data_IF_000806816576
#
_entry.id   IF_000806816576
#
_cell.length_a   1.000
_cell.length_b   1.000
_cell.length_c   1.000
_cell.angle_alpha   90.00
_cell.angle_beta   90.00
_cell.angle_gamma   90.00
#
_symmetry.space_group_name_H-M   'P 1'
#
loop_
_entity.id
_entity.type
_entity.pdbx_description
1 polymer ?
#
# COMPACT_ATOMS: atom_id res chain seq x y z
N UNK A 1 -15.14 -38.38 57.44
CA UNK A 1 -13.93 -37.32 56.84
C UNK A 1 -14.32 -37.73 55.57
N UNK A 2 -15.35 -36.37 54.92
CA UNK A 2 -15.99 -35.71 53.67
C UNK A 2 -14.54 -35.32 52.60
N UNK A 3 -14.47 -36.31 51.94
CA UNK A 3 -13.74 -35.62 50.66
C UNK A 3 -14.07 -35.29 49.94
N UNK A 4 -14.54 -33.68 50.24
CA UNK A 4 -14.71 -32.98 48.55
C UNK A 4 -13.95 -32.78 47.35
N UNK A 5 -14.53 -33.56 46.34
CA UNK A 5 -13.65 -33.29 45.34
C UNK A 5 -14.14 -32.13 44.53
N UNK A 6 -13.40 -30.90 44.57
CA UNK A 6 -13.31 -29.53 43.94
C UNK A 6 -13.01 -29.97 42.30
N UNK A 7 -13.84 -29.64 40.98
CA UNK A 7 -13.56 -29.83 39.71
C UNK A 7 -13.01 -28.41 39.45
N UNK A 8 -11.57 -28.71 38.91
CA UNK A 8 -10.54 -28.15 38.22
C UNK A 8 -11.64 -27.86 36.99
N UNK A 9 -11.97 -26.60 37.34
CA UNK A 9 -12.48 -25.70 35.63
C UNK A 9 -11.74 -25.00 34.91
N UNK A 10 -11.79 -25.65 33.72
CA UNK A 10 -11.31 -25.48 32.58
C UNK A 10 -11.22 -23.87 32.35
N UNK A 11 -10.49 -23.37 32.40
CA UNK A 11 -9.97 -21.67 31.38
C UNK A 11 -8.56 -21.71 30.65
N UNK A 12 -9.73 -22.06 29.65
CA UNK A 12 -8.59 -22.33 28.41
C UNK A 12 -9.31 -21.83 27.04
N UNK A 13 -9.76 -20.10 27.31
CA UNK A 13 -10.42 -19.81 26.31
C UNK A 13 -9.56 -18.58 26.41
N UNK A 14 -9.16 -17.79 25.04
CA UNK A 14 -9.16 -16.49 24.62
C UNK A 14 -7.44 -16.50 24.52
N UNK A 15 -6.65 -17.09 23.70
CA UNK A 15 -5.62 -16.60 23.25
C UNK A 15 -5.45 -16.44 21.55
N UNK A 16 -6.26 -17.24 20.75
CA UNK A 16 -5.68 -17.56 19.60
C UNK A 16 -6.76 -16.68 18.62
N UNK A 17 -7.53 -15.62 19.07
CA UNK A 17 -8.01 -14.53 18.21
C UNK A 17 -7.49 -13.15 17.92
N UNK A 18 -6.21 -13.09 18.36
CA UNK A 18 -5.25 -11.76 17.90
C UNK A 18 -4.51 -12.04 16.97
N UNK A 19 -4.17 -13.08 16.04
CA UNK A 19 -3.58 -13.07 15.03
C UNK A 19 -4.48 -13.46 13.79
N UNK A 20 -5.27 -13.62 13.89
CA UNK A 20 -6.37 -13.38 12.72
C UNK A 20 -7.52 -12.05 12.39
N UNK A 21 -7.00 -11.06 12.82
CA UNK A 21 -7.59 -9.69 13.17
C UNK A 21 -6.70 -9.20 12.06
N UNK A 22 -5.21 -9.36 12.14
CA UNK A 22 -4.41 -8.40 11.51
C UNK A 22 -4.88 -8.49 9.73
N UNK A 23 -5.77 -8.07 9.43
CA UNK A 23 -5.90 -7.19 8.21
C UNK A 23 -5.16 -7.85 6.59
N UNK A 24 -5.95 -8.30 5.69
CA UNK A 24 -5.92 -8.42 4.42
C UNK A 24 -5.00 -7.37 3.45
N UNK A 25 -4.78 -5.88 4.32
CA UNK A 25 -4.09 -5.48 3.50
C UNK A 25 -2.41 -4.96 4.37
N UNK A 26 -2.07 -6.00 5.47
CA UNK A 26 -1.12 -6.39 5.31
C UNK A 26 -0.88 -7.74 4.84
N UNK A 27 -1.24 -8.37 4.53
CA UNK A 27 -1.58 -9.74 3.71
C UNK A 27 -0.86 -8.95 2.10
N UNK A 28 -1.49 -7.93 1.41
CA UNK A 28 -1.07 -7.23 0.55
C UNK A 28 0.40 -6.93 0.70
N UNK A 29 1.05 -6.25 1.67
CA UNK A 29 2.30 -5.59 1.58
C UNK A 29 3.53 -6.60 2.75
N UNK A 30 2.60 -7.41 3.51
CA UNK A 30 3.53 -7.80 4.73
C UNK A 30 3.88 -9.50 4.27
N UNK A 31 3.91 -10.06 3.14
CA UNK A 31 4.58 -11.51 3.34
C UNK A 31 5.25 -11.40 2.10
N UNK A 32 6.66 -11.18 2.55
CA UNK A 32 7.52 -11.66 1.33
C UNK A 32 7.67 -13.23 1.43
N UNK A 33 7.34 -13.41 0.42
CA UNK A 33 7.68 -15.15 0.10
C UNK A 33 8.62 -14.99 0.27
N UNK A 34 9.50 -16.37 1.21
CA UNK A 34 10.86 -16.88 0.70
C UNK A 34 10.78 -17.39 -0.71
N UNK A 35 11.04 -16.59 -1.86
CA UNK A 35 12.43 -17.16 -3.60
C UNK A 35 13.74 -17.02 -2.80
N UNK A 36 14.20 -18.22 -3.39
CA UNK A 36 15.64 -18.70 -3.01
C UNK A 36 17.00 -17.83 -4.21
N UNK A 37 15.86 -17.30 -4.87
CA UNK A 37 16.78 -17.21 -6.28
C UNK A 37 16.76 -15.69 -6.63
N UNK A 38 17.41 -14.81 -5.82
CA UNK A 38 17.83 -13.07 -6.43
C UNK A 38 17.77 -13.09 -7.72
N UNK A 39 17.65 -12.09 -8.50
CA UNK A 39 17.88 -11.51 -9.48
C UNK A 39 19.65 -11.26 -9.82
N UNK A 40 19.98 -11.35 -10.74
CA UNK A 40 21.55 -10.71 -10.81
C UNK A 40 21.59 -9.41 -10.68
N UNK A 41 22.39 -8.77 -9.97
CA UNK A 41 22.23 -7.01 -9.47
C UNK A 41 22.78 -6.66 -10.63
N UNK A 42 21.85 -5.40 -11.24
CA UNK A 42 21.80 -4.63 -12.25
C UNK A 42 22.91 -3.52 -12.86
N UNK A 43 23.43 -3.35 -13.45
CA UNK A 43 24.37 -3.26 -14.53
C UNK A 43 24.43 -1.69 -14.70
N UNK A 44 23.28 -1.06 -14.64
CA UNK A 44 22.87 0.34 -15.06
C UNK A 44 22.50 1.80 -14.25
N UNK A 45 22.80 1.09 -12.95
CA UNK A 45 22.31 1.98 -11.88
C UNK A 45 23.05 3.19 -11.68
N UNK A 46 24.45 3.43 -12.48
CA UNK A 46 25.33 4.79 -12.59
C UNK A 46 24.67 5.47 -14.41
N UNK A 47 23.76 5.00 -14.43
CA UNK A 47 22.84 6.19 -15.88
C UNK A 47 21.06 5.69 -15.56
N UNK A 48 20.76 4.65 -14.67
CA UNK A 48 19.21 4.56 -14.84
C UNK A 48 18.72 5.78 -13.67
N UNK A 49 17.61 6.06 -13.56
CA UNK A 49 17.14 6.96 -12.21
C UNK A 49 16.40 6.05 -11.49
N UNK A 50 16.35 5.79 -10.34
CA UNK A 50 15.62 5.12 -9.10
C UNK A 50 14.88 5.57 -8.43
N UNK A 51 13.84 5.23 -8.04
CA UNK A 51 12.84 5.87 -7.02
C UNK A 51 12.94 5.12 -5.65
N UNK A 52 12.79 5.25 -4.78
CA UNK A 52 12.63 4.55 -3.25
C UNK A 52 11.20 5.14 -2.76
N UNK A 53 11.03 3.44 -2.33
CA UNK A 53 9.81 3.59 -1.39
C UNK A 53 10.27 2.77 -0.10
N UNK A 54 9.94 3.63 0.93
CA UNK A 54 10.54 3.41 2.01
C UNK A 54 9.39 2.89 3.08
N UNK A 55 9.26 1.85 3.65
CA UNK A 55 8.25 0.94 4.19
C UNK A 55 8.88 1.04 5.66
N UNK A 56 8.54 2.03 6.13
CA UNK A 56 8.32 1.93 7.46
C UNK A 56 7.21 1.21 8.90
N UNK A 57 6.86 0.35 8.67
CA UNK A 57 5.84 -0.04 9.51
C UNK A 57 5.79 -0.62 10.40
N UNK A 58 7.21 -1.49 10.42
CA UNK A 58 8.08 -2.31 11.66
C UNK A 58 9.61 -1.45 12.32
N UNK A 59 9.68 -0.21 11.37
CA UNK A 59 10.51 0.68 12.28
C UNK A 59 10.39 1.13 12.79
N UNK A 60 11.17 1.62 14.33
CA UNK A 60 10.85 2.54 15.02
C UNK A 60 11.27 3.86 14.43
N UNK A 61 11.87 3.90 13.23
CA UNK A 61 12.78 5.62 12.92
C UNK A 61 11.75 5.51 11.52
N UNK A 62 11.27 7.48 11.95
CA UNK A 62 10.16 7.73 10.59
C UNK A 62 10.89 7.43 9.12
N UNK A 63 10.48 7.05 8.24
CA UNK A 63 10.86 6.97 6.82
C UNK A 63 11.79 7.98 6.10
N UNK A 64 11.62 9.47 6.64
CA UNK A 64 12.86 10.42 6.93
C UNK A 64 14.09 10.19 7.20
N UNK A 65 14.26 10.07 8.54
CA UNK A 65 15.19 8.91 9.05
C UNK A 65 15.92 8.26 7.64
N UNK A 66 15.11 6.97 7.87
CA UNK A 66 15.70 6.19 6.73
C UNK A 66 16.37 6.28 4.93
N UNK A 67 15.21 7.66 5.04
CA UNK A 67 15.97 8.24 3.51
C UNK A 67 16.95 8.81 3.40
N UNK A 68 17.11 9.59 4.23
CA UNK A 68 18.52 10.29 4.56
C UNK A 68 19.78 9.09 4.91
N UNK A 69 19.49 8.40 5.72
CA UNK A 69 20.56 7.24 5.45
C UNK A 69 21.08 6.45 4.61
N UNK A 70 19.97 5.78 3.80
CA UNK A 70 19.67 5.72 2.76
C UNK A 70 20.04 6.19 1.21
N UNK A 71 20.34 7.43 1.50
CA UNK A 71 20.57 8.33 0.63
C UNK A 71 21.97 8.56 0.29
N UNK A 72 22.75 8.70 1.20
CA UNK A 72 24.09 9.28 1.30
C UNK A 72 25.37 8.50 0.01
N UNK A 73 25.65 7.00 0.65
CA UNK A 73 26.23 6.16 0.36
C UNK A 73 25.90 5.61 -1.28
N UNK A 74 24.75 5.72 -1.71
CA UNK A 74 24.12 5.36 -3.25
C UNK A 74 24.13 6.72 -3.92
N UNK A 75 24.03 8.19 -3.19
CA UNK A 75 24.60 9.10 -4.46
C UNK A 75 26.29 9.49 -4.21
N UNK A 76 27.29 9.15 -3.36
CA UNK A 76 28.45 8.79 -3.18
C UNK A 76 29.04 8.14 -4.36
N UNK A 77 27.89 6.84 -4.46
CA UNK A 77 28.35 5.63 -5.96
C UNK A 77 27.87 6.63 -7.52
N UNK A 78 27.17 7.59 -7.51
CA UNK A 78 26.89 7.87 -8.59
C UNK A 78 25.44 7.69 -9.20
N UNK A 79 24.32 7.04 -8.15
CA UNK A 79 23.17 6.51 -8.39
C UNK A 79 22.54 7.61 -8.04
N UNK A 80 21.31 7.72 -9.34
CA UNK A 80 20.21 8.94 -8.66
C UNK A 80 19.01 8.17 -8.60
N UNK A 81 18.80 8.47 -7.26
CA UNK A 81 17.42 8.33 -6.80
C UNK A 81 16.76 9.61 -6.51
N UNK A 82 15.82 9.62 -7.42
CA UNK A 82 14.95 11.07 -8.37
C UNK A 82 14.09 11.37 -7.32
N UNK A 83 13.62 10.35 -6.09
CA UNK A 83 12.50 10.45 -5.50
C UNK A 83 12.57 9.59 -4.53
N UNK A 84 11.82 10.23 -3.38
CA UNK A 84 11.23 9.50 -2.02
C UNK A 84 9.70 9.32 -1.79
N UNK A 85 9.18 8.12 -1.65
CA UNK A 85 7.87 7.92 -1.26
C UNK A 85 7.97 6.92 -0.50
N UNK A 86 6.83 7.43 0.76
CA UNK A 86 6.60 6.41 1.88
C UNK A 86 5.74 5.37 0.71
N UNK A 87 5.92 4.03 1.40
CA UNK A 87 5.81 2.77 0.87
C UNK A 87 3.89 2.58 1.14
N UNK A 88 3.71 2.62 2.21
CA UNK A 88 1.99 2.54 2.52
C UNK A 88 1.16 3.73 1.79
N UNK A 89 1.84 4.70 1.37
CA UNK A 89 1.37 6.04 0.50
C UNK A 89 1.14 5.56 -0.99
N UNK A 90 1.78 4.96 -1.80
CA UNK A 90 1.78 4.72 -2.64
C UNK A 90 1.52 3.27 -3.13
N UNK A 91 1.28 2.11 -2.71
CA UNK A 91 0.54 0.89 -2.77
C UNK A 91 -0.57 1.25 -1.67
N UNK A 92 -0.89 1.80 -0.69
CA UNK A 92 -2.50 2.52 -0.20
C UNK A 92 -3.46 2.70 -1.17
N UNK A 93 -3.27 3.67 -2.29
CA UNK A 93 -4.39 4.08 -2.76
C UNK A 93 -4.34 3.90 -4.33
N UNK A 94 -4.86 3.20 -5.25
CA UNK A 94 -4.94 3.00 -6.15
C UNK A 94 -4.82 4.24 -7.04
N UNK A 95 -5.96 5.55 -7.18
CA UNK A 95 -5.47 6.86 -7.54
C UNK A 95 -4.11 7.34 -7.53
N UNK A 96 -3.58 7.30 -6.35
CA UNK A 96 -2.52 7.36 -5.98
C UNK A 96 -0.77 6.83 -6.77
N UNK A 97 -1.36 5.38 -7.07
CA UNK A 97 -0.65 4.75 -7.62
C UNK A 97 -0.36 4.78 -9.00
N UNK A 98 -1.51 5.11 -9.23
CA UNK A 98 -1.72 5.22 -10.57
C UNK A 98 -1.05 6.50 -11.04
N UNK A 99 -1.13 7.77 -9.98
CA UNK A 99 -0.38 8.81 -10.40
C UNK A 99 1.32 8.70 -10.54
N UNK A 100 1.48 8.04 -9.26
CA UNK A 100 2.62 7.66 -9.44
C UNK A 100 3.45 6.71 -10.42
N UNK A 101 2.61 5.89 -11.18
CA UNK A 101 3.17 5.34 -12.41
C UNK A 101 3.38 6.10 -13.55
N UNK A 102 2.21 7.49 -13.84
CA UNK A 102 2.10 8.35 -14.94
C UNK A 102 3.80 9.00 -14.25
N UNK A 103 3.97 9.39 -13.21
CA UNK A 103 5.48 10.44 -13.18
C UNK A 103 6.42 9.56 -13.38
N UNK A 104 6.59 8.33 -13.27
CA UNK A 104 7.85 8.29 -13.34
C UNK A 104 8.37 6.99 -14.59
N UNK A 105 7.14 6.86 -15.44
CA UNK A 105 6.75 6.80 -16.69
C UNK A 105 7.24 8.11 -17.67
N UNK A 106 6.68 9.07 -17.28
CA UNK A 106 7.86 10.12 -17.76
C UNK A 106 8.92 10.70 -16.86
N UNK A 107 9.12 10.48 -16.50
CA UNK A 107 11.33 10.31 -15.77
C UNK A 107 11.93 9.32 -16.38
N UNK A 108 11.45 8.30 -16.77
CA UNK A 108 12.30 7.29 -17.73
C UNK A 108 12.94 6.80 -16.23
N UNK A 109 11.66 6.62 -15.60
CA UNK A 109 12.59 5.47 -14.08
C UNK A 109 12.29 4.40 -14.57
N UNK A 110 13.79 3.81 -13.90
CA UNK A 110 13.78 2.29 -14.39
C UNK A 110 13.85 1.10 -13.16
N UNK A 111 14.00 1.73 -12.06
CA UNK A 111 14.19 0.84 -10.70
C UNK A 111 13.58 1.64 -9.96
N UNK A 112 12.60 0.70 -8.87
CA UNK A 112 12.12 1.26 -7.35
C UNK A 112 12.82 0.40 -6.47
N UNK A 113 13.85 0.40 -5.49
CA UNK A 113 14.31 0.60 -4.35
C UNK A 113 13.47 0.41 -3.49
N UNK A 114 13.15 -0.99 -3.25
CA UNK A 114 11.96 -0.42 -1.51
C UNK A 114 12.63 -1.06 -0.84
N UNK A 115 12.86 -0.55 0.56
CA UNK A 115 13.48 -0.31 1.64
C UNK A 115 12.90 -0.66 2.90
N UNK A 116 13.26 -2.22 3.24
CA UNK A 116 11.62 -2.05 4.77
C UNK A 116 12.86 -3.12 5.72
N UNK A 117 12.18 -3.05 6.66
CA UNK A 117 12.78 -3.48 8.10
C UNK A 117 11.41 -5.21 8.39
N UNK A 118 12.45 -6.14 8.35
CA UNK A 118 11.73 -7.08 9.22
C UNK A 118 12.34 -7.94 9.58
N UNK A 119 12.24 -8.82 10.93
CA UNK A 119 12.67 -9.62 11.93
C UNK A 119 14.24 -9.20 12.13
N UNK A 120 14.35 -7.90 12.43
CA UNK A 120 15.39 -7.21 13.29
C UNK A 120 16.59 -6.96 12.25
N UNK A 121 16.16 -6.90 10.81
CA UNK A 121 17.20 -6.92 9.25
C UNK A 121 16.41 -5.99 8.53
N UNK A 122 17.20 -5.25 8.15
CA UNK A 122 16.98 -4.35 6.54
C UNK A 122 17.38 -5.22 5.93
N UNK A 123 16.16 -5.05 4.68
CA UNK A 123 15.85 -5.39 3.03
C UNK A 123 15.94 -4.20 2.59
N UNK A 124 16.69 -4.79 0.92
CA UNK A 124 16.02 -3.87 -0.19
C UNK A 124 15.85 -4.89 -1.23
N UNK A 125 14.67 -4.46 -1.65
CA UNK A 125 14.51 -5.19 -3.28
C UNK A 125 14.21 -4.16 -4.38
N UNK A 126 15.45 -4.49 -5.56
CA UNK A 126 15.42 -3.65 -6.80
C UNK A 126 14.80 -4.13 -7.70
N UNK A 127 13.15 -3.73 -7.94
CA UNK A 127 12.18 -3.86 -8.61
C UNK A 127 11.87 -3.54 -10.19
N UNK A 128 12.61 -3.61 -11.01
CA UNK A 128 12.37 -3.34 -12.51
C UNK A 128 10.47 -2.76 -12.59
N UNK A 129 10.50 -1.58 -12.51
CA UNK A 129 9.42 -0.79 -12.73
C UNK A 129 7.82 -0.94 -13.49
N UNK A 130 8.58 -2.09 -14.63
CA UNK A 130 7.81 -3.20 -15.54
C UNK A 130 6.74 -3.69 -14.71
N UNK A 131 7.51 -4.59 -14.03
CA UNK A 131 6.98 -5.30 -13.08
C UNK A 131 6.21 -5.02 -11.86
N UNK A 132 6.02 -3.98 -11.40
CA UNK A 132 5.54 -3.16 -10.43
C UNK A 132 3.62 -2.79 -10.82
N UNK A 133 3.19 -3.78 -9.83
CA UNK A 133 1.86 -3.81 -9.81
C UNK A 133 0.94 -3.16 -8.33
N UNK A 134 -0.30 -2.65 -9.37
CA UNK A 134 -1.27 -2.00 -7.24
C UNK A 134 -1.36 -3.02 -6.81
N UNK A 135 -1.31 -3.35 -5.19
CA UNK A 135 -1.33 -4.23 -4.34
C UNK A 135 -0.78 -5.67 -4.65
N UNK A 136 0.72 -5.84 -5.82
CA UNK A 136 1.37 -7.12 -5.60
C UNK A 136 2.43 -6.10 -5.96
N UNK A 137 3.79 -6.97 -5.39
CA UNK A 137 4.64 -6.59 -5.32
C UNK A 137 5.99 -7.85 -5.97
N UNK A 138 6.56 -7.34 -7.16
CA UNK A 138 6.98 -9.28 -7.86
C UNK A 138 8.09 -9.97 -7.04
N UNK A 139 7.73 -11.07 -6.94
CA UNK A 139 8.35 -11.75 -5.57
C UNK A 139 9.82 -12.43 -6.86
N UNK A 140 10.15 -11.60 -7.78
CA UNK A 140 11.21 -11.95 -8.79
C UNK A 140 12.19 -10.71 -8.92
N UNK A 141 13.03 -10.46 -8.00
CA UNK A 141 13.43 -9.13 -7.86
C UNK A 141 15.01 -9.14 -7.78
N UNK A 142 16.12 -8.22 -7.48
CA UNK A 142 17.65 -8.66 -7.07
C UNK A 142 17.01 -7.97 -5.19
N UNK A 143 17.53 -8.84 -4.52
CA UNK A 143 17.43 -8.35 -3.07
C UNK A 143 18.44 -8.62 -2.20
N UNK A 144 18.80 -7.54 -1.51
CA UNK A 144 19.85 -7.54 -0.22
C UNK A 144 19.61 -7.18 0.84
N UNK A 145 20.52 -7.64 2.01
CA UNK A 145 20.52 -7.38 3.42
C UNK A 145 21.04 -7.61 4.16
N UNK A 146 21.00 -6.28 5.58
CA UNK A 146 21.68 -5.59 6.29
C UNK A 146 21.12 -5.43 7.91
N UNK A 147 21.94 -5.15 8.84
CA UNK A 147 21.79 -5.16 9.91
C UNK A 147 21.52 -3.60 10.38
N UNK A 148 21.99 -2.96 9.16
CA UNK A 148 21.57 -1.66 9.30
C UNK A 148 21.34 -0.51 7.63
N UNK A 149 20.19 0.18 7.66
CA UNK A 149 20.13 1.07 6.40
C UNK A 149 21.48 1.70 5.78
N UNK A 150 22.68 1.93 6.81
CA UNK A 150 23.60 2.79 5.93
C UNK A 150 24.63 1.50 5.86
N UNK A 151 24.70 0.18 6.54
CA UNK A 151 25.63 -1.17 5.71
C UNK A 151 24.62 -1.41 4.53
N UNK A 152 23.35 -1.31 4.66
CA UNK A 152 22.55 -1.79 3.06
C UNK A 152 22.68 -0.92 2.31
N UNK A 153 22.43 0.34 2.31
CA UNK A 153 23.09 1.32 0.89
C UNK A 153 24.47 0.83 0.42
N UNK A 154 25.22 1.20 1.82
CA UNK A 154 26.97 1.16 1.47
C UNK A 154 26.92 -0.26 0.73
N UNK A 155 26.62 -1.39 0.88
CA UNK A 155 27.14 -2.96 -0.05
C UNK A 155 26.33 -2.63 -1.32
N UNK A 156 25.47 -1.88 -1.75
CA UNK A 156 24.95 -1.15 -3.29
C UNK A 156 26.05 -0.84 -3.53
N UNK A 157 26.11 0.40 -2.71
CA UNK A 157 27.05 1.27 -3.43
C UNK A 157 28.55 0.77 -3.86
N UNK A 158 28.73 -0.11 -2.77
CA UNK A 158 30.42 -1.08 -3.38
C UNK A 158 30.21 -2.01 -4.63
N UNK A 159 28.65 -2.64 -4.77
CA UNK A 159 28.36 -3.37 -6.14
C UNK A 159 28.29 -2.07 -7.36
N UNK A 160 27.49 -1.28 -7.12
CA UNK A 160 27.88 0.06 -8.39
C UNK A 160 29.21 0.45 -8.76
N UNK A 161 29.99 0.68 -7.71
CA UNK A 161 31.41 0.86 -7.86
C UNK A 161 32.10 -0.45 -8.53
N UNK A 162 31.71 -1.67 -7.84
CA UNK A 162 32.79 -2.63 -8.68
C UNK A 162 32.35 -2.56 -10.05
N UNK A 163 31.16 -2.34 -10.62
CA UNK A 163 31.09 -2.90 -12.25
C UNK A 163 31.75 -2.01 -13.43
N UNK A 164 32.00 -1.12 -12.40
CA UNK A 164 32.98 0.47 -13.40
C UNK A 164 32.36 0.41 -14.91
N UNK A 165 31.59 0.75 -14.62
CA UNK A 165 30.14 1.46 -15.63
C UNK A 165 30.70 3.09 -15.70
N UNK A 166 30.63 3.58 -16.96
CA UNK A 166 30.57 5.48 -16.77
C UNK A 166 29.00 6.31 -16.14
N UNK A 167 29.43 6.94 -15.44
CA UNK A 167 28.86 7.41 -14.34
C UNK A 167 28.09 8.57 -15.99
N UNK A 168 26.09 8.08 -15.89
CA UNK A 168 25.78 9.39 -16.79
C UNK A 168 24.74 10.09 -16.24
N UNK A 169 24.59 9.92 -14.68
CA UNK A 169 24.11 10.88 -13.66
C UNK A 169 25.12 11.98 -13.00
N UNK A 170 24.82 13.02 -13.64
CA UNK A 170 25.45 14.28 -12.99
C UNK A 170 25.40 14.88 -12.16
N UNK A 171 23.86 15.07 -12.07
CA UNK A 171 22.54 15.90 -11.24
C UNK A 171 22.32 15.10 -10.21
N UNK A 172 22.75 14.51 -9.26
CA UNK A 172 22.56 14.21 -7.89
C UNK A 172 21.96 15.01 -6.90
N UNK A 173 21.05 15.01 -6.68
CA UNK A 173 20.75 15.77 -4.97
C UNK A 173 21.68 16.03 -3.91
N UNK A 174 21.92 16.27 -2.77
CA UNK A 174 22.83 16.11 -1.31
C UNK A 174 22.07 15.42 -0.85
N UNK A 175 20.48 15.80 -0.77
CA UNK A 175 19.54 15.62 0.25
C UNK A 175 18.57 14.84 -0.86
N UNK A 176 17.90 14.00 0.13
CA UNK A 176 16.64 13.33 -0.11
C UNK A 176 15.47 13.67 -0.63
N UNK A 177 14.77 13.66 -1.94
CA UNK A 177 13.54 14.37 -2.47
C UNK A 177 12.63 13.38 -2.02
N UNK A 178 11.85 14.28 -0.84
CA UNK A 178 10.40 14.01 -0.58
C UNK A 178 9.69 13.96 -1.78
N UNK A 179 9.20 13.18 -2.26
CA UNK A 179 7.06 13.68 -2.96
C UNK A 179 6.47 14.45 -2.16
N UNK A 180 5.98 15.01 -2.41
CA UNK A 180 4.76 16.26 -2.10
C UNK A 180 3.63 15.97 -2.63
N UNK A 181 2.61 14.93 -1.87
CA UNK A 181 1.46 14.39 -2.14
C UNK A 181 0.32 15.18 -3.13
N UNK A 182 0.80 15.56 -4.44
CA UNK A 182 -0.19 16.25 -5.07
C UNK A 182 -1.67 15.32 -5.52
N UNK A 183 -2.61 16.57 -5.48
CA UNK A 183 -3.97 15.52 -5.79
C UNK A 183 -3.96 14.60 -6.84
N UNK A 184 -4.10 13.25 -5.80
CA UNK A 184 -3.99 12.21 -7.31
C UNK A 184 -5.55 11.99 -8.13
N UNK A 185 -6.37 12.26 -7.54
CA UNK A 185 -7.49 12.00 -8.21
C UNK A 185 -7.74 12.84 -9.36
N UNK A 186 -8.05 12.41 -10.10
CA UNK A 186 -8.35 12.98 -12.12
C UNK A 186 -9.81 14.16 -12.05
N UNK A 187 -10.63 14.19 -10.86
CA UNK A 187 -11.91 14.48 -10.79
C UNK A 187 -11.70 15.75 -9.78
N UNK A 188 -13.12 15.92 -9.09
CA UNK A 188 -13.77 16.81 -8.13
C UNK A 188 -13.44 15.48 -6.74
N UNK A 189 -13.06 16.13 -5.86
CA UNK A 189 -13.51 16.01 -4.64
C UNK A 189 -14.72 16.13 -4.07
N UNK A 190 -15.42 15.63 -3.65
CA UNK A 190 -16.87 16.08 -2.65
C UNK A 190 -16.76 15.00 -1.49
N UNK A 191 -17.29 16.18 -0.30
CA UNK A 191 -17.53 16.18 0.97
C UNK A 191 -18.46 15.47 1.21
N UNK A 192 -19.55 15.37 0.08
CA UNK A 192 -20.98 14.69 0.21
C UNK A 192 -21.24 13.32 -0.68
N UNK A 193 -21.21 12.24 -0.26
CA UNK A 193 -21.95 11.05 -1.18
C UNK A 193 -22.58 11.82 -2.26
N UNK A 194 -22.74 11.27 -3.57
CA UNK A 194 -23.66 11.40 -5.11
C UNK A 194 -25.24 10.68 -4.32
N UNK A 195 -26.00 11.56 -4.95
CA UNK A 195 -27.65 11.26 -5.16
C UNK A 195 -27.59 10.11 -5.29
N UNK A 196 -26.60 10.34 -6.89
CA UNK A 196 -27.35 9.02 -7.66
C UNK A 196 -27.05 7.73 -7.73
N UNK A 197 -26.42 7.44 -6.71
CA UNK A 197 -26.28 6.02 -5.74
C UNK A 197 -27.61 5.62 -5.59
N UNK A 198 -28.52 5.89 -5.40
CA UNK A 198 -29.66 5.43 -5.45
C UNK A 198 -30.16 4.93 -6.58
N UNK A 199 -30.26 5.45 -7.70
CA UNK A 199 -30.03 5.34 -9.26
C UNK A 199 -29.74 4.45 -9.98
N UNK A 200 -28.22 4.40 -9.75
CA UNK A 200 -27.33 3.66 -10.57
C UNK A 200 -26.40 2.59 -9.47
N UNK A 201 -25.98 1.38 -10.39
CA UNK A 201 -25.13 0.69 -10.01
C UNK A 201 -23.53 1.14 -9.28
N UNK A 202 -23.30 0.33 -8.38
CA UNK A 202 -22.09 0.38 -7.81
C UNK A 202 -21.02 -0.83 -7.41
N UNK A 203 -20.24 -0.64 -8.36
CA UNK A 203 -18.92 -1.72 -8.36
C UNK A 203 -18.28 -2.00 -7.13
N UNK A 204 -18.14 -2.94 -6.54
CA UNK A 204 -17.70 -3.30 -5.30
C UNK A 204 -16.12 -4.54 -5.47
N UNK A 205 -15.19 -3.80 -5.77
CA UNK A 205 -13.98 -4.74 -5.85
C UNK A 205 -14.18 -6.16 -4.99
N UNK A 206 -13.94 -7.29 -5.67
CA UNK A 206 -13.21 -8.43 -4.30
C UNK A 206 -12.09 -7.87 -4.41
N UNK A 207 -11.49 -8.63 -2.93
CA UNK A 207 -10.29 -8.77 -2.69
C UNK A 207 -9.89 -10.27 -3.45
N UNK A 208 -8.31 -9.26 -3.93
CA UNK A 208 -7.63 -10.66 -4.85
C UNK A 208 -6.35 -10.05 -4.70
N UNK A 209 -4.77 -11.67 -4.92
CA UNK A 209 -3.50 -11.34 -4.15
C UNK A 209 -3.52 -13.10 -5.27
N UNK A 210 -2.43 -12.92 -5.93
CA UNK A 210 -1.25 -14.05 -6.29
C UNK A 210 -0.71 -14.48 -5.26
N UNK A 211 -1.19 -15.64 -4.97
CA UNK A 211 -0.62 -16.93 -3.81
C UNK A 211 -0.65 -17.99 -4.05
N UNK A 212 0.79 -18.35 -4.25
CA UNK A 212 0.79 -19.97 -4.37
C UNK A 212 0.63 -20.76 -2.49
N UNK A 213 0.81 -20.05 -1.79
CA UNK A 213 -0.01 -19.92 0.19
C UNK A 213 -1.12 -20.15 -0.01
N UNK A 214 -1.34 -21.96 0.47
CA UNK A 214 -3.35 -21.71 0.45
C UNK A 214 -4.06 -21.35 1.97
N UNK A 215 -2.82 -21.00 2.42
CA UNK A 215 -3.57 -20.26 3.88
C UNK A 215 -3.84 -18.72 3.31
N UNK A 216 -3.15 -18.02 2.47
CA UNK A 216 -3.63 -16.74 2.01
C UNK A 216 -4.48 -16.77 0.88
N UNK A 217 -4.35 -17.68 -0.17
CA UNK A 217 -5.92 -18.55 -1.15
C UNK A 217 -6.49 -18.20 0.21
N UNK A 218 -7.20 -18.79 1.38
CA UNK A 218 -7.69 -19.26 2.04
C UNK A 218 -8.67 -17.97 2.76
N UNK A 219 -7.39 -16.87 3.47
CA UNK A 219 -7.48 -15.55 4.10
C UNK A 219 -8.75 -14.70 2.88
N UNK A 220 -8.28 -14.76 1.69
CA UNK A 220 -8.61 -14.05 0.86
C UNK A 220 -10.53 -14.59 0.38
N UNK A 221 -10.56 -15.59 0.28
CA UNK A 221 -11.79 -16.32 0.28
C UNK A 221 -12.69 -16.10 1.30
N UNK A 222 -12.36 -15.99 2.49
CA UNK A 222 -12.64 -15.41 4.12
C UNK A 222 -12.78 -14.07 4.03
N UNK A 223 -11.86 -13.09 3.47
CA UNK A 223 -12.39 -12.04 3.86
C UNK A 223 -13.34 -11.25 2.48
N UNK A 224 -13.24 -12.02 1.47
CA UNK A 224 -14.49 -11.63 0.49
C UNK A 224 -15.97 -12.39 0.13
N UNK A 225 -15.40 -13.29 1.90
CA UNK A 225 -17.30 -13.92 2.37
C UNK A 225 -17.37 -12.57 3.32
N UNK A 226 -17.08 -11.98 4.02
CA UNK A 226 -17.31 -11.04 4.53
C UNK A 226 -17.23 -9.64 4.26
N UNK A 227 -16.68 -9.18 3.06
CA UNK A 227 -17.39 -8.21 2.44
C UNK A 227 -18.46 -8.33 1.70
N UNK A 228 -18.49 -9.49 0.85
CA UNK A 228 -20.07 -9.93 0.85
C UNK A 228 -21.17 -9.57 2.05
N UNK A 229 -20.78 -10.11 3.56
CA UNK A 229 -21.63 -10.12 4.37
C UNK A 229 -22.28 -8.21 4.52
N UNK A 230 -20.68 -7.47 5.00
CA UNK A 230 -20.71 -6.63 5.09
C UNK A 230 -21.88 -5.44 4.02
N UNK A 231 -21.34 -5.95 2.73
CA UNK A 231 -22.15 -5.23 1.95
C UNK A 231 -23.61 -5.13 1.81
N UNK A 232 -24.28 -6.37 2.40
CA UNK A 232 -25.53 -6.47 2.37
C UNK A 232 -26.50 -5.06 3.29
N UNK A 233 -25.56 -4.42 3.80
CA UNK A 233 -25.74 -2.95 4.62
C UNK A 233 -25.95 -1.80 3.55
N UNK A 234 -25.47 -2.27 2.42
CA UNK A 234 -25.95 -0.94 1.52
C UNK A 234 -26.93 -0.95 1.02
N UNK A 235 -27.83 0.12 1.18
CA UNK A 235 -28.89 0.31 0.71
C UNK A 235 -29.76 0.51 -0.58
N UNK A 236 -28.30 0.45 -1.67
CA UNK A 236 -28.72 0.61 -3.11
C UNK A 236 -28.34 -0.77 -3.93
N UNK A 237 -28.31 -0.45 -5.18
CA UNK A 237 -28.14 -1.68 -5.99
C UNK A 237 -26.39 -1.66 -6.40
N UNK A 238 -26.10 -2.72 -6.23
CA UNK A 238 -24.16 -3.47 -6.00
C UNK A 238 -24.16 -4.72 -6.44
N UNK A 239 -23.07 -4.58 -7.11
CA UNK A 239 -22.74 -6.06 -7.58
C UNK A 239 -21.26 -6.37 -7.17
N UNK A 240 -20.41 -7.27 -6.61
CA UNK A 240 -19.21 -7.59 -6.37
C UNK A 240 -18.60 -7.82 -7.69
N UNK A 241 -17.27 -7.71 -8.05
CA UNK A 241 -16.63 -7.40 -9.65
C UNK A 241 -15.40 -8.01 -9.08
N UNK A 242 -15.30 -8.73 -10.65
CA UNK A 242 -13.92 -9.09 -9.98
C UNK A 242 -12.78 -8.57 -10.20
N UNK A 243 -11.95 -8.48 -9.24
CA UNK A 243 -10.34 -7.32 -8.91
C UNK A 243 -9.67 -7.23 -10.18
N UNK A 244 -8.93 -6.14 -9.79
CA UNK A 244 -8.42 -5.39 -11.12
C UNK A 244 -9.12 -5.21 -12.79
N UNK A 245 -10.33 -5.42 -12.59
CA UNK A 245 -11.09 -4.92 -13.72
C UNK A 245 -10.82 -3.20 -14.28
N UNK A 246 -10.68 -2.93 -15.40
CA UNK A 246 -10.49 -1.64 -15.42
C UNK A 246 -11.84 -0.91 -15.50
N UNK A 247 -11.51 0.81 -15.28
CA UNK A 247 -12.81 1.31 -15.35
C UNK A 247 -13.47 1.74 -16.08
N UNK A 248 -12.68 1.94 -17.42
CA UNK A 248 -13.76 1.69 -18.40
C UNK A 248 -14.58 0.56 -18.83
N UNK A 249 -13.60 -0.54 -18.32
CA UNK A 249 -15.04 -2.06 -18.77
C UNK A 249 -15.66 -1.82 -18.09
N UNK A 250 -15.49 -1.56 -16.43
CA UNK A 250 -16.64 -1.22 -15.58
C UNK A 250 -17.76 -0.38 -16.05
N UNK A 251 -17.32 1.18 -16.60
CA UNK A 251 -18.54 1.76 -17.13
C UNK A 251 -19.40 0.95 -18.86
N UNK A 252 -18.64 0.19 -19.22
CA UNK A 252 -19.61 -0.50 -20.60
C UNK A 252 -20.06 -1.51 -19.94
N UNK A 253 -20.01 -1.92 -18.61
CA UNK A 253 -21.02 -3.17 -17.68
C UNK A 253 -21.68 -2.44 -17.12
N UNK A 254 -22.05 -0.94 -17.38
CA UNK A 254 -23.51 -0.46 -16.49
C UNK A 254 -22.80 0.26 -15.81
N UNK A 255 -21.79 0.21 -14.79
CA UNK A 255 -21.66 0.57 -13.48
C UNK A 255 -21.30 2.30 -13.82
N UNK A 256 -21.50 3.12 -13.07
CA UNK A 256 -21.42 4.23 -12.58
C UNK A 256 -20.49 4.73 -11.43
N UNK A 257 -20.28 4.04 -10.79
CA UNK A 257 -19.76 4.24 -9.14
C UNK A 257 -18.85 2.63 -8.96
N UNK A 258 -17.47 3.20 -8.56
CA UNK A 258 -16.64 1.98 -7.74
C UNK A 258 -16.37 2.53 -6.19
N UNK A 259 -16.49 1.20 -5.72
CA UNK A 259 -15.96 1.59 -4.25
C UNK A 259 -14.49 1.50 -4.15
N UNK A 260 -13.47 2.32 -3.93
CA UNK A 260 -12.37 1.77 -3.28
C UNK A 260 -11.81 1.64 -2.02
N UNK A 261 -10.97 1.02 -1.48
CA UNK A 261 -10.18 1.01 -0.58
C UNK A 261 -8.98 1.78 -0.28
N UNK A 262 -8.62 2.76 1.01
CA UNK A 262 -7.64 3.15 0.92
C UNK A 262 -6.45 2.64 2.01
N UNK A 263 -5.60 2.46 2.18
CA UNK A 263 -4.78 1.95 3.51
C UNK A 263 -3.63 3.39 3.46
N UNK A 264 -3.02 3.55 4.83
CA UNK A 264 -1.92 3.94 5.06
C UNK A 264 -2.30 5.18 6.80
N UNK A 265 -0.82 5.87 6.82
CA UNK A 265 -0.84 6.21 7.98
C UNK A 265 -2.37 7.22 7.86
N UNK A 266 -3.25 8.07 8.95
CA UNK A 266 -4.14 8.83 9.05
C UNK A 266 -3.94 10.29 8.48
N UNK A 267 -2.32 10.67 8.79
CA UNK A 267 -1.41 12.07 8.42
C UNK A 267 -1.83 11.84 7.19
N UNK A 268 -1.36 10.64 6.21
CA UNK A 268 -0.96 10.53 4.84
C UNK A 268 -2.33 10.45 4.28
N UNK A 269 -3.08 9.75 4.87
CA UNK A 269 -4.54 9.41 4.10
C UNK A 269 -5.49 10.87 3.87
N UNK A 270 -5.26 11.66 5.09
CA UNK A 270 -6.09 13.00 5.30
C UNK A 270 -5.48 13.86 4.38
N UNK A 271 -4.28 13.73 4.41
CA UNK A 271 -3.58 15.10 3.37
C UNK A 271 -4.11 14.50 1.85
N UNK A 272 -3.36 13.22 1.63
CA UNK A 272 -4.23 12.78 0.13
C UNK A 272 -5.62 12.55 -0.49
N UNK A 273 -6.95 12.39 0.54
CA UNK A 273 -7.94 12.78 0.47
C UNK A 273 -8.20 14.43 0.46
N UNK A 274 -7.62 15.28 1.38
CA UNK A 274 -8.09 16.65 1.37
C UNK A 274 -8.86 16.86 2.61
N UNK A 275 -8.61 16.27 3.86
CA UNK A 275 -9.57 16.20 5.02
C UNK A 275 -8.44 17.36 6.36
N UNK A 276 -8.48 18.16 7.03
CA UNK A 276 -7.73 18.42 7.79
C UNK A 276 -7.09 17.86 8.48
N UNK A 277 -5.71 17.49 8.71
CA UNK A 277 -4.92 16.90 9.21
C UNK A 277 -3.60 17.04 9.87
N UNK A 278 -3.87 18.19 10.87
CA UNK A 278 -2.43 19.17 11.49
C UNK A 278 -2.49 18.35 12.77
N UNK A 279 -1.96 17.64 13.51
CA UNK A 279 -1.90 16.91 14.64
C UNK A 279 -2.32 15.57 14.75
N UNK A 280 -2.70 14.84 13.31
CA UNK A 280 -3.17 13.82 13.40
C UNK A 280 -2.10 12.67 13.43
N UNK A 281 -2.53 11.90 14.93
CA UNK A 281 -1.23 10.90 14.89
C UNK A 281 -1.21 9.67 13.40
N UNK A 282 0.46 9.18 13.43
CA UNK A 282 0.67 8.44 12.32
C UNK A 282 0.20 6.88 12.59
N UNK A 283 -1.23 6.71 12.99
CA UNK A 283 -1.41 5.07 12.98
C UNK A 283 -1.34 4.75 11.42
N UNK A 284 -1.42 3.56 11.07
CA UNK A 284 -1.97 2.93 10.28
C UNK A 284 -3.58 2.93 10.13
N UNK A 285 -4.54 3.56 9.04
CA UNK A 285 -5.66 3.16 8.89
C UNK A 285 -6.29 3.11 7.92
N UNK A 286 -7.46 2.28 7.56
CA UNK A 286 -8.29 2.27 6.38
C UNK A 286 -9.66 3.38 6.33
N UNK A 287 -9.79 3.62 5.09
CA UNK A 287 -10.85 4.10 4.67
C UNK A 287 -11.46 4.01 3.34
N UNK A 288 -12.37 4.40 2.90
CA UNK A 288 -13.44 3.92 1.76
C UNK A 288 -13.54 5.22 1.30
N UNK A 289 -13.63 5.18 -0.13
CA UNK A 289 -14.54 6.19 -0.44
C UNK A 289 -15.29 5.84 -2.63
N UNK A 290 -15.83 6.55 -2.70
CA UNK A 290 -16.77 6.18 -3.96
C UNK A 290 -15.97 7.59 -5.08
N UNK A 291 -15.75 6.51 -6.04
CA UNK A 291 -15.38 6.41 -6.88
C UNK A 291 -16.57 7.41 -8.28
N UNK A 292 -16.52 8.48 -9.13
CA UNK A 292 -17.61 8.08 -10.27
C UNK A 292 -16.92 7.79 -11.43
N UNK A 293 -16.95 6.83 -11.82
CA UNK A 293 -16.16 6.10 -13.11
C UNK A 293 -16.08 7.01 -14.87
N UNK A 294 -17.52 8.36 -15.24
CA UNK A 294 -17.29 8.80 -15.90
C UNK A 294 -16.23 10.29 -16.13
N UNK A 295 -16.23 11.06 -15.05
CA UNK A 295 -15.45 12.16 -14.34
C UNK A 295 -14.21 11.64 -13.80
N UNK A 296 -14.17 11.21 -12.64
CA UNK A 296 -13.13 10.30 -11.76
C UNK A 296 -13.53 11.22 -10.52
N UNK A 297 -14.91 11.88 -10.76
CA UNK A 297 -15.20 12.63 -9.29
C UNK A 297 -15.19 11.74 -7.67
N UNK A 298 -14.68 12.01 -6.92
CA UNK A 298 -14.28 11.21 -5.74
C UNK A 298 -15.22 11.77 -4.33
N UNK A 299 -16.47 10.75 -3.64
CA UNK A 299 -16.86 11.24 -2.84
C UNK A 299 -16.49 10.86 -1.73
N UNK A 300 -15.96 10.77 -0.62
CA UNK A 300 -15.28 10.68 0.67
C UNK A 300 -15.92 10.41 1.80
N UNK A 301 -17.54 11.12 1.90
CA UNK A 301 -18.34 11.38 2.98
C UNK A 301 -18.01 12.96 3.82
N UNK A 302 -19.23 12.82 4.83
CA UNK A 302 -18.51 14.35 5.18
C UNK A 302 -17.93 14.39 6.93
N UNK A 303 -17.64 13.17 7.50
CA UNK A 303 -16.91 12.97 8.21
C UNK A 303 -15.84 11.96 8.20
N UNK A 304 -14.35 11.99 8.51
CA UNK A 304 -13.77 10.89 8.42
C UNK A 304 -14.25 9.84 9.50
N UNK A 305 -14.53 8.78 8.19
CA UNK A 305 -14.44 7.21 9.22
C UNK A 305 -13.82 6.30 8.89
N UNK A 306 -12.72 6.21 9.08
CA UNK A 306 -11.64 5.89 8.64
C UNK A 306 -11.14 4.87 10.34
N UNK A 307 -10.89 3.71 10.28
CA UNK A 307 -10.73 2.54 11.29
C UNK A 307 -9.29 1.69 11.23
N UNK A 308 -8.78 0.88 12.00
CA UNK A 308 -7.83 0.71 11.84
C UNK A 308 -8.11 -0.71 11.32
N UNK A 309 -8.90 -1.33 10.98
CA UNK A 309 -9.72 -2.65 10.16
C UNK A 309 -10.08 -2.19 9.03
N UNK A 310 -10.06 -2.60 7.84
CA UNK A 310 -11.05 -2.63 6.74
C UNK A 310 -12.37 -2.48 7.39
N UNK A 311 -12.43 -3.82 7.74
CA UNK A 311 -14.32 -4.29 8.06
C UNK A 311 -14.77 -2.96 8.82
N UNK A 312 -14.17 -2.60 9.87
CA UNK A 312 -14.75 -1.18 10.80
C UNK A 312 -14.42 -0.31 9.86
N UNK A 313 -13.84 0.28 9.07
CA UNK A 313 -13.58 1.35 8.05
C UNK A 313 -14.85 1.40 7.18
N UNK A 314 -15.01 0.10 6.44
CA UNK A 314 -16.19 0.16 5.24
C UNK A 314 -17.58 0.17 6.47
N UNK A 315 -17.68 -0.89 7.68
CA UNK A 315 -18.91 -0.12 8.18
C UNK A 315 -19.20 1.42 8.56
N UNK A 316 -18.67 2.00 8.85
CA UNK A 316 -17.94 2.89 8.86
C UNK A 316 -18.59 4.15 7.96
N UNK A 317 -17.94 3.66 6.48
CA UNK A 317 -18.65 4.35 5.73
C UNK A 317 -19.99 3.94 4.76
N UNK A 318 -21.07 2.68 4.74
CA UNK A 318 -21.89 2.49 5.22
C UNK A 318 -22.61 3.45 5.60
N UNK A 319 -22.39 3.25 7.37
CA UNK A 319 -23.03 4.00 8.10
C UNK A 319 -23.33 5.40 8.00
N UNK A 320 -22.41 5.98 7.15
CA UNK A 320 -22.34 7.55 6.34
C UNK A 320 -23.02 7.24 5.52
N UNK A 321 -23.24 6.66 4.52
CA UNK A 321 -24.19 6.91 3.38
C UNK A 321 -25.39 6.44 3.90
N UNK A 322 -26.01 5.81 4.77
CA UNK A 322 -26.98 5.47 5.40
C UNK A 322 -27.98 6.59 5.81
N UNK A 323 -27.44 7.37 6.51
CA UNK A 323 -27.64 8.52 7.28
C UNK A 323 -27.73 10.15 6.73
N UNK A 324 -27.08 9.83 5.32
CA UNK A 324 -28.07 11.15 4.60
C UNK A 324 -29.28 11.15 4.03
#
# INVERSE_FOLDING_TARGET
MRISIFPLLIYFFLSVNSHAQHSFHEANITRIQKETNSLPFPEDLRSEKIVALIDDRHSEQSWFAISSKFHKPLKDAGVDLSAYYRFTTVLGTKDFFTEFKNYYELRNIRYIAWVYFDKNIWHLRLIPTEKLVFGNLPLKSYTETASSVEELSSKIARNVVRQDKPRKNLLIPDDPLFYNYANPFKGKRFENYNINLQSFKLAVPKFHYISEDQDEVDAIASANKQLEEIMKQYPFEYELVEPGLDEEVLGRKGFKFILLPTYGSEHDLKKILGYKYENVPDNVQFKYYIKQLSDGDVHLGPEWDGAPTWQEALNNHLKGITKQ
#
